data_IF_785485975678
#
_entry.id   IF_785485975678
#
_cell.length_a   1.000
_cell.length_b   1.000
_cell.length_c   1.000
_cell.angle_alpha   90.00
_cell.angle_beta   90.00
_cell.angle_gamma   90.00
#
_symmetry.space_group_name_H-M   'P 1'
#
loop_
_entity.id
_entity.type
_entity.pdbx_description
1 polymer ?
2 polymer ?
3 non-polymer ?
4 water ?
#
# COMPACT_ATOMS: atom_id res chain seq x y z
N UNK A 1 0.32 27.36 -17.78
CA UNK A 1 1.64 27.88 -17.33
C UNK A 1 2.74 27.34 -18.27
N UNK A 2 3.98 27.20 -17.77
CA UNK A 2 5.17 27.11 -18.66
C UNK A 2 5.39 25.65 -19.11
N UNK A 3 6.41 25.40 -19.96
CA UNK A 3 6.69 24.03 -20.44
C UNK A 3 7.38 23.12 -19.40
N UNK A 4 8.00 23.69 -18.36
CA UNK A 4 8.51 22.91 -17.22
C UNK A 4 7.29 22.32 -16.47
N UNK A 5 6.31 23.16 -16.16
CA UNK A 5 5.02 22.72 -15.60
C UNK A 5 4.46 21.59 -16.45
N UNK A 6 4.47 21.80 -17.76
CA UNK A 6 3.82 20.91 -18.68
C UNK A 6 4.42 19.50 -18.61
N UNK A 7 5.74 19.40 -18.53
CA UNK A 7 6.38 18.10 -18.36
C UNK A 7 5.92 17.40 -17.07
N UNK A 8 5.71 18.20 -16.02
CA UNK A 8 5.32 17.68 -14.72
C UNK A 8 3.86 17.26 -14.75
N UNK A 9 3.02 17.96 -15.54
CA UNK A 9 1.63 17.53 -15.79
C UNK A 9 1.61 16.21 -16.57
N UNK A 10 2.46 16.08 -17.57
CA UNK A 10 2.47 14.87 -18.38
C UNK A 10 2.93 13.67 -17.53
N UNK A 11 3.84 13.88 -16.59
CA UNK A 11 4.30 12.82 -15.72
C UNK A 11 3.16 12.33 -14.82
N UNK A 12 2.46 13.28 -14.21
CA UNK A 12 1.26 13.07 -13.38
C UNK A 12 0.18 12.23 -14.07
N UNK A 13 -0.02 12.49 -15.35
CA UNK A 13 -1.06 11.83 -16.14
C UNK A 13 -0.59 10.43 -16.52
N UNK A 14 0.68 10.31 -16.85
CA UNK A 14 1.26 9.03 -17.13
C UNK A 14 1.16 8.11 -15.91
N UNK A 15 1.54 8.61 -14.73
CA UNK A 15 1.47 7.84 -13.51
C UNK A 15 0.00 7.50 -13.17
N UNK A 16 -0.91 8.44 -13.37
CA UNK A 16 -2.32 8.19 -13.06
C UNK A 16 -2.88 7.06 -13.93
N UNK A 17 -2.59 7.10 -15.25
CA UNK A 17 -3.09 6.06 -16.17
C UNK A 17 -2.59 4.68 -15.76
N UNK A 18 -1.33 4.65 -15.37
CA UNK A 18 -0.65 3.45 -15.05
C UNK A 18 -1.17 2.90 -13.70
N UNK A 19 -1.44 3.81 -12.78
CA UNK A 19 -2.09 3.48 -11.52
C UNK A 19 -3.43 2.76 -11.79
N UNK A 20 -4.28 3.40 -12.59
CA UNK A 20 -5.58 2.85 -12.98
C UNK A 20 -5.41 1.45 -13.57
N UNK A 21 -4.39 1.22 -14.41
CA UNK A 21 -4.17 -0.07 -15.05
C UNK A 21 -3.65 -1.10 -14.05
N UNK A 22 -2.84 -0.70 -13.08
CA UNK A 22 -2.14 -1.63 -12.18
C UNK A 22 -3.04 -2.08 -11.02
N UNK A 23 -3.94 -1.22 -10.55
CA UNK A 23 -4.66 -1.48 -9.30
C UNK A 23 -6.16 -1.56 -9.57
N UNK A 24 -6.74 -2.76 -9.51
CA UNK A 24 -8.16 -2.95 -9.83
C UNK A 24 -9.13 -2.13 -8.94
N UNK A 25 -8.93 -2.14 -7.63
CA UNK A 25 -9.81 -1.39 -6.71
C UNK A 25 -9.16 -0.06 -6.28
N UNK A 26 -9.59 1.01 -6.93
CA UNK A 26 -9.11 2.37 -6.71
C UNK A 26 -9.79 2.99 -5.50
N UNK A 27 -9.26 4.12 -5.05
CA UNK A 27 -9.84 4.76 -3.91
C UNK A 27 -11.26 5.26 -4.25
N UNK A 28 -11.46 5.64 -5.51
CA UNK A 28 -12.76 6.13 -6.01
C UNK A 28 -13.85 5.06 -5.81
N UNK A 29 -13.66 3.89 -6.39
CA UNK A 29 -14.60 2.78 -6.23
C UNK A 29 -14.73 2.41 -4.75
N UNK A 30 -13.60 2.29 -4.04
CA UNK A 30 -13.60 1.88 -2.64
C UNK A 30 -14.51 2.80 -1.81
N UNK A 31 -14.41 4.11 -2.00
CA UNK A 31 -15.23 5.08 -1.22
C UNK A 31 -16.72 4.96 -1.60
N UNK A 32 -17.03 4.74 -2.88
CA UNK A 32 -18.39 4.51 -3.36
C UNK A 32 -18.98 3.30 -2.61
N UNK A 33 -18.25 2.19 -2.62
CA UNK A 33 -18.67 1.03 -1.87
C UNK A 33 -18.90 1.45 -0.41
N UNK A 34 -17.96 2.15 0.23
CA UNK A 34 -18.03 2.39 1.68
C UNK A 34 -19.10 3.42 2.07
N UNK A 35 -19.29 4.46 1.28
CA UNK A 35 -20.28 5.50 1.66
C UNK A 35 -21.68 4.93 1.41
N UNK A 36 -21.77 4.07 0.41
CA UNK A 36 -23.05 3.60 -0.07
C UNK A 36 -23.43 4.30 -1.37
N UNK A 37 -22.55 5.16 -1.86
CA UNK A 37 -22.88 6.02 -3.02
C UNK A 37 -22.76 5.22 -4.33
N UNK A 38 -22.28 3.98 -4.29
CA UNK A 38 -22.61 3.04 -5.36
C UNK A 38 -23.99 2.48 -5.03
N UNK A 39 -24.79 2.25 -6.05
CA UNK A 39 -26.05 1.57 -5.85
C UNK A 39 -25.96 0.22 -6.57
N UNK A 40 -25.09 -0.64 -6.04
CA UNK A 40 -25.17 -2.06 -6.29
C UNK A 40 -24.77 -2.76 -4.99
N UNK A 41 -24.71 -4.08 -5.02
CA UNK A 41 -24.82 -4.90 -3.80
C UNK A 41 -23.74 -4.49 -2.78
N UNK A 42 -24.13 -4.49 -1.51
CA UNK A 42 -23.22 -4.11 -0.46
C UNK A 42 -22.20 -5.23 -0.20
N UNK A 43 -21.10 -4.89 0.49
CA UNK A 43 -20.17 -5.92 0.90
C UNK A 43 -20.76 -6.79 2.03
N UNK A 44 -20.39 -8.06 2.07
CA UNK A 44 -20.75 -8.91 3.18
C UNK A 44 -19.94 -8.51 4.42
N UNK A 45 -20.64 -8.26 5.54
CA UNK A 45 -20.01 -7.74 6.73
C UNK A 45 -19.51 -8.89 7.60
N UNK A 46 -18.28 -8.80 8.10
CA UNK A 46 -17.68 -9.82 8.97
C UNK A 46 -17.32 -9.14 10.28
N UNK A 47 -18.09 -9.45 11.33
CA UNK A 47 -18.02 -8.75 12.59
C UNK A 47 -17.77 -9.77 13.71
N UNK A 48 -17.78 -11.04 13.40
CA UNK A 48 -17.53 -12.03 14.43
C UNK A 48 -17.21 -13.32 13.74
N UNK A 49 -16.90 -14.32 14.55
CA UNK A 49 -16.53 -15.60 14.01
C UNK A 49 -17.69 -16.20 13.20
N UNK A 50 -18.94 -16.05 13.65
CA UNK A 50 -20.08 -16.63 12.91
C UNK A 50 -20.15 -16.00 11.49
N UNK A 51 -20.18 -14.67 11.43
CA UNK A 51 -20.25 -13.97 10.13
C UNK A 51 -19.08 -14.37 9.23
N UNK A 52 -17.92 -14.63 9.83
CA UNK A 52 -16.74 -15.02 9.05
C UNK A 52 -17.01 -16.33 8.32
N UNK A 53 -17.41 -17.38 9.03
CA UNK A 53 -17.74 -18.66 8.40
C UNK A 53 -18.83 -18.49 7.34
N UNK A 54 -19.92 -17.81 7.68
CA UNK A 54 -21.02 -17.62 6.74
C UNK A 54 -20.54 -16.91 5.48
N UNK A 55 -19.62 -15.96 5.66
CA UNK A 55 -19.09 -15.20 4.54
C UNK A 55 -18.04 -15.95 3.73
N UNK A 56 -17.50 -17.05 4.27
CA UNK A 56 -16.49 -17.86 3.57
C UNK A 56 -16.95 -18.15 2.13
N UNK A 57 -18.26 -18.25 1.92
CA UNK A 57 -18.78 -18.26 0.57
C UNK A 57 -18.20 -17.09 -0.28
N UNK A 58 -18.48 -15.86 0.12
CA UNK A 58 -18.35 -14.68 -0.75
C UNK A 58 -16.99 -14.00 -0.64
N UNK A 59 -15.97 -14.66 -0.09
CA UNK A 59 -14.65 -14.02 -0.03
C UNK A 59 -13.56 -15.07 -0.34
N UNK A 60 -12.88 -14.87 -1.46
CA UNK A 60 -11.62 -15.56 -1.76
C UNK A 60 -10.99 -14.90 -3.00
N UNK A 72 -6.44 -23.72 10.96
CA UNK A 72 -7.81 -24.10 11.27
C UNK A 72 -8.45 -22.99 12.12
N UNK A 73 -7.72 -22.56 13.15
CA UNK A 73 -8.14 -21.48 14.08
C UNK A 73 -8.30 -20.16 13.30
N UNK A 74 -9.23 -19.29 13.68
CA UNK A 74 -9.69 -18.23 12.77
C UNK A 74 -8.55 -17.21 12.54
N UNK A 75 -7.96 -16.70 13.63
CA UNK A 75 -6.82 -15.80 13.55
C UNK A 75 -5.86 -16.28 12.45
N UNK A 76 -5.56 -17.58 12.42
CA UNK A 76 -4.60 -18.11 11.45
C UNK A 76 -5.24 -18.10 10.06
N UNK A 77 -6.52 -18.41 9.97
CA UNK A 77 -7.20 -18.42 8.68
C UNK A 77 -7.12 -17.00 8.10
N UNK A 78 -7.40 -16.00 8.90
CA UNK A 78 -7.34 -14.61 8.42
C UNK A 78 -5.91 -14.28 8.02
N UNK A 79 -4.95 -14.65 8.87
CA UNK A 79 -3.52 -14.49 8.57
C UNK A 79 -3.19 -15.05 7.18
N UNK A 80 -3.67 -16.23 6.86
CA UNK A 80 -3.23 -16.90 5.65
C UNK A 80 -3.84 -16.23 4.42
N UNK A 81 -5.10 -15.81 4.55
CA UNK A 81 -5.76 -15.13 3.45
C UNK A 81 -5.15 -13.77 3.20
N UNK A 82 -4.80 -13.10 4.30
CA UNK A 82 -4.05 -11.86 4.21
C UNK A 82 -2.75 -12.05 3.44
N UNK A 83 -2.12 -13.23 3.48
CA UNK A 83 -0.90 -13.44 2.70
C UNK A 83 -1.20 -13.46 1.20
N UNK A 84 -2.30 -14.07 0.76
CA UNK A 84 -2.57 -14.15 -0.68
C UNK A 84 -2.76 -12.73 -1.21
N UNK A 85 -3.49 -11.92 -0.44
CA UNK A 85 -3.77 -10.56 -0.82
C UNK A 85 -2.45 -9.75 -0.87
N UNK A 86 -1.59 -9.92 0.12
CA UNK A 86 -0.33 -9.18 0.13
C UNK A 86 0.48 -9.49 -1.12
N UNK A 87 0.56 -10.78 -1.43
CA UNK A 87 1.36 -11.23 -2.56
C UNK A 87 0.84 -10.60 -3.86
N UNK A 88 -0.47 -10.47 -3.99
CA UNK A 88 -1.05 -9.85 -5.19
C UNK A 88 -0.81 -8.34 -5.16
N UNK A 89 -0.80 -7.76 -3.95
CA UNK A 89 -0.48 -6.32 -3.83
C UNK A 89 0.94 -6.06 -4.32
N UNK A 90 1.87 -6.88 -3.88
CA UNK A 90 3.27 -6.75 -4.28
C UNK A 90 3.40 -6.83 -5.79
N UNK A 91 2.69 -7.78 -6.41
CA UNK A 91 2.68 -7.95 -7.87
C UNK A 91 2.16 -6.69 -8.56
N UNK A 92 1.04 -6.20 -8.09
CA UNK A 92 0.46 -4.97 -8.68
C UNK A 92 1.40 -3.77 -8.52
N UNK A 93 2.03 -3.66 -7.34
CA UNK A 93 2.92 -2.54 -7.06
C UNK A 93 4.16 -2.64 -7.96
N UNK A 94 4.66 -3.86 -8.18
CA UNK A 94 5.83 -4.09 -9.03
C UNK A 94 5.51 -3.64 -10.45
N UNK A 95 4.37 -4.04 -10.99
CA UNK A 95 3.96 -3.61 -12.30
C UNK A 95 3.90 -2.08 -12.34
N UNK A 96 3.32 -1.46 -11.31
CA UNK A 96 3.22 -0.01 -11.27
C UNK A 96 4.61 0.65 -11.28
N UNK A 97 5.51 0.14 -10.47
CA UNK A 97 6.88 0.71 -10.38
C UNK A 97 7.54 0.73 -11.75
N UNK A 98 7.37 -0.37 -12.47
CA UNK A 98 7.97 -0.54 -13.81
C UNK A 98 7.45 0.52 -14.78
N UNK A 99 6.30 1.14 -14.50
CA UNK A 99 5.82 2.23 -15.33
C UNK A 99 6.40 3.59 -14.91
N UNK A 100 7.14 3.65 -13.81
CA UNK A 100 7.64 4.96 -13.34
C UNK A 100 8.83 5.32 -14.22
N UNK A 101 8.77 6.48 -14.93
CA UNK A 101 9.80 6.73 -15.93
C UNK A 101 11.19 6.74 -15.30
N UNK A 102 12.10 5.97 -15.86
CA UNK A 102 13.46 5.87 -15.38
C UNK A 102 13.70 4.67 -14.48
N UNK A 103 12.62 4.11 -13.86
CA UNK A 103 12.81 3.03 -12.86
C UNK A 103 13.50 1.80 -13.49
N UNK A 104 13.03 1.30 -14.64
CA UNK A 104 13.55 0.00 -15.15
C UNK A 104 14.96 0.19 -15.71
N UNK A 105 15.40 1.43 -15.91
CA UNK A 105 16.77 1.72 -16.30
C UNK A 105 17.71 1.73 -15.10
N UNK A 106 17.22 1.66 -13.87
CA UNK A 106 18.17 1.57 -12.74
C UNK A 106 18.80 0.17 -12.71
N UNK A 107 19.99 0.09 -12.14
CA UNK A 107 20.54 -1.19 -11.71
C UNK A 107 19.44 -2.10 -11.13
N UNK A 108 19.32 -3.31 -11.68
CA UNK A 108 18.27 -4.26 -11.29
C UNK A 108 18.35 -4.54 -9.79
N UNK A 109 19.55 -4.54 -9.20
CA UNK A 109 19.67 -4.81 -7.73
C UNK A 109 19.04 -3.66 -6.93
N UNK A 110 19.14 -2.46 -7.47
CA UNK A 110 18.59 -1.27 -6.82
C UNK A 110 17.05 -1.27 -7.00
N UNK A 111 16.58 -1.73 -8.16
CA UNK A 111 15.15 -1.92 -8.38
C UNK A 111 14.58 -2.85 -7.29
N UNK A 112 15.31 -3.91 -7.00
CA UNK A 112 14.90 -4.88 -5.99
C UNK A 112 14.89 -4.23 -4.61
N UNK A 113 15.96 -3.49 -4.29
CA UNK A 113 16.05 -2.87 -2.97
C UNK A 113 14.89 -1.88 -2.74
N UNK A 114 14.62 -1.05 -3.74
CA UNK A 114 13.53 -0.05 -3.69
C UNK A 114 12.17 -0.71 -3.47
N UNK A 115 11.89 -1.80 -4.17
CA UNK A 115 10.61 -2.49 -4.00
C UNK A 115 10.55 -3.14 -2.61
N UNK A 116 11.61 -3.85 -2.29
CA UNK A 116 11.71 -4.56 -1.05
C UNK A 116 11.33 -3.64 0.10
N UNK A 117 11.84 -2.42 0.12
CA UNK A 117 11.60 -1.51 1.23
C UNK A 117 10.32 -0.71 1.01
N UNK A 118 9.96 -0.48 -0.23
CA UNK A 118 8.87 0.42 -0.56
C UNK A 118 7.50 -0.24 -0.53
N UNK A 119 7.39 -1.51 -0.90
CA UNK A 119 6.07 -2.14 -1.14
C UNK A 119 5.20 -2.05 0.11
N UNK A 120 5.77 -2.23 1.29
CA UNK A 120 5.00 -2.21 2.53
C UNK A 120 4.40 -0.83 2.79
N UNK A 121 5.24 0.19 2.60
CA UNK A 121 4.79 1.57 2.77
C UNK A 121 3.67 1.90 1.78
N UNK A 122 3.76 1.40 0.56
CA UNK A 122 2.69 1.60 -0.42
C UNK A 122 1.41 0.83 0.00
N UNK A 123 1.57 -0.40 0.40
CA UNK A 123 0.47 -1.23 0.90
C UNK A 123 -0.29 -0.49 2.01
N UNK A 124 0.37 0.07 3.01
CA UNK A 124 -0.38 0.75 4.11
C UNK A 124 -0.96 2.06 3.60
N UNK A 125 -0.33 2.68 2.61
CA UNK A 125 -0.89 3.89 2.00
C UNK A 125 -2.22 3.56 1.31
N UNK A 126 -2.21 2.53 0.49
CA UNK A 126 -3.36 2.18 -0.29
C UNK A 126 -4.42 1.40 0.53
N UNK A 127 -4.03 0.77 1.62
CA UNK A 127 -4.98 0.17 2.53
C UNK A 127 -5.89 1.25 3.15
N UNK A 128 -5.35 2.43 3.41
CA UNK A 128 -6.12 3.51 3.96
C UNK A 128 -7.30 3.86 3.03
N UNK A 129 -7.10 3.73 1.72
CA UNK A 129 -8.15 3.97 0.74
C UNK A 129 -9.32 3.01 0.99
N UNK A 130 -9.04 1.85 1.57
CA UNK A 130 -10.04 0.81 1.78
C UNK A 130 -10.67 0.92 3.17
N UNK A 131 -10.29 1.89 4.00
CA UNK A 131 -10.63 1.89 5.42
C UNK A 131 -11.53 3.08 5.76
N UNK A 132 -12.34 2.86 6.80
CA UNK A 132 -12.90 3.95 7.57
C UNK A 132 -12.62 3.66 9.04
N UNK A 133 -13.17 4.50 9.91
CA UNK A 133 -12.95 4.35 11.34
C UNK A 133 -13.53 3.03 11.86
N UNK A 134 -14.47 2.40 11.12
CA UNK A 134 -15.14 1.16 11.58
C UNK A 134 -14.70 -0.18 10.99
N UNK A 135 -13.95 -0.18 9.89
CA UNK A 135 -13.53 -1.43 9.27
C UNK A 135 -12.96 -1.21 7.89
N UNK A 136 -12.68 -2.32 7.22
CA UNK A 136 -11.91 -2.31 6.00
C UNK A 136 -12.53 -3.24 4.95
N UNK A 137 -12.64 -2.73 3.73
CA UNK A 137 -13.00 -3.55 2.58
C UNK A 137 -11.91 -4.57 2.33
N UNK A 138 -12.35 -5.80 2.09
CA UNK A 138 -11.51 -6.90 1.73
C UNK A 138 -12.08 -7.55 0.47
N UNK A 139 -11.25 -8.41 -0.10
CA UNK A 139 -11.64 -9.31 -1.17
C UNK A 139 -12.27 -8.51 -2.33
N UNK A 140 -11.57 -7.43 -2.65
CA UNK A 140 -11.84 -6.51 -3.75
C UNK A 140 -13.23 -5.90 -3.60
N UNK A 141 -13.54 -5.39 -2.42
CA UNK A 141 -14.77 -4.63 -2.20
C UNK A 141 -15.98 -5.50 -1.87
N UNK A 142 -15.83 -6.82 -1.84
CA UNK A 142 -16.97 -7.76 -1.63
C UNK A 142 -17.21 -8.04 -0.14
N UNK A 143 -16.22 -7.75 0.70
CA UNK A 143 -16.29 -7.97 2.14
C UNK A 143 -15.95 -6.71 2.90
N UNK A 144 -16.50 -6.61 4.11
CA UNK A 144 -16.20 -5.52 5.01
C UNK A 144 -15.97 -6.13 6.39
N UNK A 145 -14.75 -6.08 6.85
CA UNK A 145 -14.35 -6.67 8.09
C UNK A 145 -14.25 -5.57 9.14
N UNK A 146 -14.86 -5.75 10.31
CA UNK A 146 -14.95 -4.63 11.26
C UNK A 146 -13.66 -4.50 12.06
N UNK A 147 -13.38 -3.28 12.47
CA UNK A 147 -12.21 -2.95 13.22
C UNK A 147 -12.25 -3.65 14.57
N UNK A 148 -13.40 -3.60 15.22
CA UNK A 148 -13.58 -4.27 16.53
C UNK A 148 -13.31 -5.77 16.38
N UNK A 149 -13.85 -6.37 15.35
CA UNK A 149 -13.61 -7.79 15.17
C UNK A 149 -12.10 -8.05 15.07
N UNK A 150 -11.37 -7.20 14.34
CA UNK A 150 -9.92 -7.44 14.19
C UNK A 150 -9.18 -7.21 15.51
N UNK A 151 -9.62 -6.24 16.32
CA UNK A 151 -8.99 -6.00 17.62
C UNK A 151 -9.22 -7.20 18.56
N UNK A 152 -10.32 -7.90 18.34
CA UNK A 152 -10.78 -8.91 19.27
C UNK A 152 -9.97 -10.19 19.11
N UNK A 153 -9.27 -10.35 18.00
CA UNK A 153 -8.59 -11.60 17.74
C UNK A 153 -7.54 -11.87 18.83
N UNK A 154 -7.26 -13.15 19.09
CA UNK A 154 -6.40 -13.49 20.22
C UNK A 154 -4.97 -13.00 19.94
N UNK A 155 -4.31 -12.53 21.02
CA UNK A 155 -2.98 -11.90 20.97
C UNK A 155 -1.96 -12.83 20.32
N UNK A 156 -0.98 -12.28 19.58
CA UNK A 156 -0.92 -10.86 19.20
C UNK A 156 -1.61 -10.50 17.87
N UNK A 157 -2.52 -11.32 17.38
CA UNK A 157 -3.13 -11.11 16.08
C UNK A 157 -4.02 -9.87 16.11
N UNK A 158 -4.62 -9.61 17.26
CA UNK A 158 -5.44 -8.45 17.42
C UNK A 158 -4.62 -7.17 17.37
N UNK A 159 -3.30 -7.27 17.29
CA UNK A 159 -2.45 -6.11 17.24
C UNK A 159 -2.06 -5.67 15.82
N UNK A 160 -2.33 -6.49 14.81
CA UNK A 160 -1.77 -6.20 13.49
C UNK A 160 -2.41 -4.95 12.87
N UNK A 161 -3.74 -4.88 12.90
CA UNK A 161 -4.45 -3.96 12.02
C UNK A 161 -4.68 -2.60 12.70
N UNK A 162 -4.78 -2.58 14.02
CA UNK A 162 -5.22 -1.36 14.74
C UNK A 162 -4.32 -0.15 14.41
N UNK A 163 -2.98 -0.29 14.41
CA UNK A 163 -2.12 0.83 14.03
C UNK A 163 -2.37 1.25 12.59
N UNK A 164 -2.75 0.32 11.71
CA UNK A 164 -3.02 0.70 10.31
C UNK A 164 -4.33 1.51 10.26
N UNK A 165 -5.28 1.21 11.14
CA UNK A 165 -6.53 2.01 11.19
C UNK A 165 -6.27 3.42 11.72
N UNK A 166 -5.42 3.51 12.73
CA UNK A 166 -5.11 4.82 13.34
C UNK A 166 -4.40 5.71 12.32
N UNK A 167 -3.48 5.11 11.56
CA UNK A 167 -2.83 5.84 10.48
C UNK A 167 -3.86 6.25 9.45
N UNK A 168 -4.72 5.31 9.04
CA UNK A 168 -5.68 5.54 7.96
C UNK A 168 -6.62 6.71 8.27
N UNK A 169 -7.15 6.75 9.48
CA UNK A 169 -8.08 7.83 9.89
C UNK A 169 -7.40 9.21 9.73
N UNK A 170 -6.17 9.38 10.18
CA UNK A 170 -5.45 10.65 9.96
C UNK A 170 -5.10 10.85 8.48
N UNK A 171 -4.68 9.80 7.77
CA UNK A 171 -4.23 10.00 6.39
C UNK A 171 -5.43 10.40 5.51
N UNK A 172 -6.58 9.78 5.82
CA UNK A 172 -7.80 9.92 4.97
C UNK A 172 -8.37 11.35 5.08
N UNK A 173 -8.06 12.02 6.19
CA UNK A 173 -8.47 13.41 6.42
C UNK A 173 -7.86 14.36 5.37
N UNK A 174 -6.76 13.97 4.72
CA UNK A 174 -6.14 14.81 3.70
C UNK A 174 -6.99 14.81 2.44
N UNK A 175 -7.90 13.85 2.30
CA UNK A 175 -8.83 13.79 1.19
C UNK A 175 -8.09 13.71 -0.16
N UNK A 176 -7.06 12.85 -0.26
CA UNK A 176 -6.38 12.69 -1.54
C UNK A 176 -7.25 11.85 -2.47
N UNK A 177 -7.13 12.08 -3.77
CA UNK A 177 -7.74 11.16 -4.73
C UNK A 177 -6.68 10.28 -5.44
N UNK A 178 -7.17 9.40 -6.30
CA UNK A 178 -6.31 8.51 -7.01
C UNK A 178 -5.21 9.22 -7.78
N UNK A 179 -5.48 10.40 -8.31
CA UNK A 179 -4.53 11.06 -9.18
C UNK A 179 -3.38 11.64 -8.34
N UNK A 180 -3.69 12.09 -7.14
CA UNK A 180 -2.69 12.43 -6.12
C UNK A 180 -1.87 11.24 -5.58
N UNK A 181 -2.57 10.16 -5.24
CA UNK A 181 -1.95 8.96 -4.67
C UNK A 181 -0.99 8.34 -5.69
N UNK A 182 -1.30 8.41 -6.97
CA UNK A 182 -0.46 7.80 -7.98
C UNK A 182 0.96 8.37 -7.90
N UNK A 183 1.06 9.68 -7.67
CA UNK A 183 2.37 10.33 -7.64
C UNK A 183 3.02 10.12 -6.26
N UNK A 184 2.22 10.23 -5.21
CA UNK A 184 2.74 10.03 -3.90
C UNK A 184 3.42 8.65 -3.83
N UNK A 185 2.77 7.61 -4.35
CA UNK A 185 3.34 6.25 -4.16
C UNK A 185 4.63 6.11 -4.99
N UNK A 186 4.74 6.78 -6.15
CA UNK A 186 5.94 6.73 -6.92
C UNK A 186 7.05 7.43 -6.13
N UNK A 187 6.72 8.50 -5.41
CA UNK A 187 7.72 9.20 -4.55
C UNK A 187 8.30 8.26 -3.48
N UNK A 188 7.42 7.50 -2.83
CA UNK A 188 7.83 6.54 -1.84
C UNK A 188 8.81 5.51 -2.45
N UNK A 189 8.52 5.00 -3.65
CA UNK A 189 9.31 3.90 -4.17
C UNK A 189 10.71 4.41 -4.47
N UNK A 190 10.80 5.63 -4.99
CA UNK A 190 12.08 6.21 -5.45
C UNK A 190 12.76 6.94 -4.29
N UNK A 191 12.88 6.29 -3.13
CA UNK A 191 13.54 6.83 -1.95
C UNK A 191 15.05 6.51 -2.00
N UNK A 192 15.87 7.54 -1.98
CA UNK A 192 17.33 7.39 -2.07
C UNK A 192 17.96 6.91 -0.78
N UNK A 193 17.23 6.86 0.31
CA UNK A 193 17.86 6.49 1.57
C UNK A 193 17.60 5.05 1.98
N UNK A 194 17.17 4.19 1.08
CA UNK A 194 16.99 2.79 1.45
C UNK A 194 18.35 2.11 1.69
N UNK A 195 18.45 1.27 2.74
CA UNK A 195 19.64 0.49 3.03
C UNK A 195 20.11 -0.33 1.81
N UNK A 196 21.40 -0.24 1.53
CA UNK A 196 22.03 -1.14 0.57
C UNK A 196 21.92 -0.66 -0.86
N UNK A 197 21.55 0.59 -1.11
CA UNK A 197 21.48 1.01 -2.52
C UNK A 197 22.89 1.20 -3.09
N UNK A 198 23.07 0.79 -4.34
CA UNK A 198 24.39 0.86 -4.96
C UNK A 198 24.65 2.26 -5.50
N UNK A 199 23.64 2.87 -6.11
CA UNK A 199 23.85 4.08 -6.87
C UNK A 199 22.65 5.01 -6.64
N UNK A 200 22.77 5.86 -5.63
CA UNK A 200 21.69 6.71 -5.13
C UNK A 200 21.35 7.84 -6.13
N UNK A 201 22.28 8.30 -6.97
CA UNK A 201 22.09 9.58 -7.70
C UNK A 201 20.94 9.47 -8.71
N UNK A 202 20.91 8.44 -9.58
CA UNK A 202 19.78 8.33 -10.53
C UNK A 202 18.42 8.19 -9.83
N UNK A 203 18.39 7.56 -8.65
CA UNK A 203 17.15 7.38 -7.85
C UNK A 203 16.66 8.77 -7.39
N UNK A 204 17.54 9.55 -6.75
CA UNK A 204 17.21 10.89 -6.30
C UNK A 204 16.89 11.81 -7.49
N UNK A 205 17.47 11.60 -8.65
CA UNK A 205 17.12 12.45 -9.78
C UNK A 205 15.66 12.23 -10.17
N UNK A 206 15.23 10.97 -10.21
CA UNK A 206 13.83 10.65 -10.52
C UNK A 206 12.93 11.21 -9.40
N UNK A 207 13.32 11.06 -8.12
CA UNK A 207 12.43 11.42 -7.01
C UNK A 207 12.23 12.94 -6.97
N UNK A 208 13.32 13.68 -7.21
CA UNK A 208 13.20 15.14 -7.34
C UNK A 208 12.08 15.53 -8.35
N UNK A 209 12.03 14.87 -9.47
CA UNK A 209 11.02 15.13 -10.49
C UNK A 209 9.61 14.76 -10.02
N UNK A 210 9.50 13.57 -9.43
CA UNK A 210 8.22 13.09 -8.90
C UNK A 210 7.70 14.04 -7.81
N UNK A 211 8.60 14.48 -6.92
CA UNK A 211 8.23 15.42 -5.85
C UNK A 211 7.72 16.74 -6.45
N UNK A 212 8.35 17.23 -7.51
CA UNK A 212 7.88 18.46 -8.16
C UNK A 212 6.49 18.21 -8.76
N UNK A 213 6.37 17.08 -9.45
CA UNK A 213 5.10 16.68 -10.02
C UNK A 213 4.06 16.55 -8.90
N UNK A 214 4.41 15.96 -7.76
CA UNK A 214 3.47 15.87 -6.66
C UNK A 214 3.03 17.27 -6.20
N UNK A 215 3.99 18.14 -5.96
CA UNK A 215 3.67 19.46 -5.50
C UNK A 215 2.74 20.19 -6.47
N UNK A 216 2.99 20.15 -7.76
CA UNK A 216 2.10 20.85 -8.74
C UNK A 216 0.70 20.22 -8.71
N UNK A 217 0.65 18.87 -8.67
CA UNK A 217 -0.60 18.15 -8.65
C UNK A 217 -1.45 18.67 -7.49
N UNK A 218 -0.86 18.81 -6.32
CA UNK A 218 -1.63 19.16 -5.13
C UNK A 218 -2.14 20.61 -5.20
N UNK A 219 -1.31 21.51 -5.74
CA UNK A 219 -1.72 22.91 -5.95
C UNK A 219 -2.88 22.97 -6.95
N UNK A 220 -2.79 22.23 -8.04
CA UNK A 220 -3.85 22.23 -9.07
C UNK A 220 -5.11 21.54 -8.57
N UNK A 221 -4.98 20.33 -8.00
CA UNK A 221 -6.14 19.47 -7.68
C UNK A 221 -6.77 19.87 -6.33
N UNK A 222 -6.03 20.57 -5.46
CA UNK A 222 -6.53 20.98 -4.13
C UNK A 222 -6.08 22.41 -3.87
N UNK A 223 -6.49 23.38 -4.77
CA UNK A 223 -6.01 24.79 -4.81
C UNK A 223 -6.42 25.56 -3.54
N UNK A 224 -7.44 25.07 -2.85
CA UNK A 224 -7.90 25.70 -1.62
C UNK A 224 -7.18 25.08 -0.42
N UNK A 225 -6.27 24.12 -0.64
CA UNK A 225 -5.78 23.35 0.48
C UNK A 225 -4.27 23.53 0.61
N UNK A 226 -3.82 24.64 1.19
CA UNK A 226 -2.38 24.92 1.14
C UNK A 226 -1.64 24.05 2.16
N UNK A 227 -0.36 23.84 1.90
CA UNK A 227 0.54 22.96 2.70
C UNK A 227 0.03 21.51 2.76
N UNK A 228 -0.75 21.08 1.78
CA UNK A 228 -1.13 19.68 1.65
C UNK A 228 0.14 18.88 1.28
N UNK A 229 0.95 19.44 0.36
CA UNK A 229 2.27 18.91 0.01
C UNK A 229 3.10 18.68 1.27
N UNK A 230 3.24 19.66 2.15
CA UNK A 230 4.08 19.50 3.37
C UNK A 230 3.46 18.50 4.37
N UNK A 231 2.13 18.50 4.51
CA UNK A 231 1.49 17.55 5.45
C UNK A 231 1.72 16.13 4.96
N UNK A 232 1.60 15.93 3.66
CA UNK A 232 1.75 14.61 3.03
C UNK A 232 3.19 14.09 3.17
N UNK A 233 4.20 14.96 3.06
CA UNK A 233 5.60 14.50 3.19
C UNK A 233 5.85 14.00 4.60
N UNK A 234 5.20 14.60 5.57
CA UNK A 234 5.41 14.22 6.99
C UNK A 234 4.86 12.80 7.26
N UNK A 235 3.80 12.43 6.56
CA UNK A 235 3.25 11.03 6.65
C UNK A 235 4.25 9.98 6.12
N UNK A 236 5.19 10.36 5.27
CA UNK A 236 6.12 9.37 4.75
C UNK A 236 6.91 8.76 5.90
N UNK A 237 7.10 9.47 7.01
CA UNK A 237 7.80 8.94 8.20
C UNK A 237 6.83 8.13 9.08
N UNK A 238 5.58 8.55 9.16
CA UNK A 238 4.57 7.70 9.80
C UNK A 238 4.53 6.30 9.15
N UNK A 239 4.59 6.24 7.82
CA UNK A 239 4.52 4.96 7.13
C UNK A 239 5.71 4.08 7.56
N UNK A 240 6.88 4.67 7.79
CA UNK A 240 8.06 3.88 8.14
C UNK A 240 7.91 3.28 9.54
N UNK A 241 7.24 4.00 10.43
CA UNK A 241 7.01 3.51 11.80
C UNK A 241 6.05 2.32 11.75
N UNK A 242 5.00 2.45 10.95
CA UNK A 242 4.04 1.37 10.79
C UNK A 242 4.79 0.13 10.33
N UNK A 243 5.64 0.31 9.32
CA UNK A 243 6.32 -0.83 8.77
C UNK A 243 7.18 -1.49 9.85
N UNK A 244 7.95 -0.72 10.62
CA UNK A 244 8.91 -1.31 11.57
C UNK A 244 8.14 -2.07 12.65
N UNK A 245 7.08 -1.46 13.15
CA UNK A 245 6.21 -2.06 14.19
C UNK A 245 5.57 -3.33 13.64
N UNK A 246 5.20 -3.30 12.35
CA UNK A 246 4.57 -4.43 11.68
C UNK A 246 5.58 -5.58 11.58
N UNK A 247 6.83 -5.28 11.25
CA UNK A 247 7.82 -6.32 11.04
C UNK A 247 8.20 -6.98 12.39
N UNK A 248 8.22 -6.18 13.44
CA UNK A 248 8.45 -6.71 14.79
C UNK A 248 7.31 -7.67 15.19
N UNK A 249 6.07 -7.28 14.92
CA UNK A 249 4.94 -8.18 15.24
C UNK A 249 5.07 -9.47 14.45
N UNK A 250 5.56 -9.35 13.22
CA UNK A 250 5.73 -10.51 12.38
C UNK A 250 6.83 -11.41 12.97
N UNK A 251 7.93 -10.84 13.45
CA UNK A 251 8.96 -11.60 14.16
C UNK A 251 8.35 -12.39 15.33
N UNK A 252 7.60 -11.69 16.18
CA UNK A 252 6.93 -12.30 17.34
C UNK A 252 6.13 -13.53 16.85
N UNK A 253 5.31 -13.35 15.82
CA UNK A 253 4.48 -14.44 15.28
C UNK A 253 5.35 -15.59 14.79
N UNK A 254 6.41 -15.24 14.07
CA UNK A 254 7.27 -16.27 13.51
C UNK A 254 7.85 -17.14 14.63
N UNK A 255 8.16 -16.55 15.79
CA UNK A 255 8.70 -17.32 16.93
C UNK A 255 7.57 -18.12 17.62
N UNK A 256 6.44 -17.45 17.95
CA UNK A 256 5.43 -17.99 18.89
C UNK A 256 4.33 -18.80 18.17
N UNK A 257 4.38 -18.88 16.84
CA UNK A 257 3.44 -19.72 16.05
C UNK A 257 4.26 -20.56 15.07
N UNK A 258 5.13 -21.38 15.63
CA UNK A 258 6.11 -22.18 14.90
C UNK A 258 5.46 -22.90 13.69
N UNK A 259 4.22 -23.36 13.86
CA UNK A 259 3.50 -24.11 12.84
C UNK A 259 3.22 -23.37 11.50
N UNK A 260 3.04 -22.05 11.55
CA UNK A 260 2.64 -21.27 10.35
C UNK A 260 3.81 -21.17 9.37
N UNK A 261 3.50 -20.98 8.10
CA UNK A 261 4.54 -20.73 7.12
C UNK A 261 4.21 -19.45 6.35
N UNK A 262 5.25 -18.66 6.09
CA UNK A 262 5.15 -17.39 5.36
C UNK A 262 5.41 -17.64 3.88
N UNK A 263 4.60 -17.01 3.04
CA UNK A 263 4.74 -17.14 1.60
C UNK A 263 6.15 -16.72 1.20
N UNK A 264 6.77 -17.44 0.26
CA UNK A 264 8.12 -17.16 -0.16
C UNK A 264 8.34 -15.74 -0.71
N UNK A 265 7.39 -15.15 -1.44
CA UNK A 265 7.57 -13.73 -1.85
C UNK A 265 7.72 -12.87 -0.60
N UNK A 266 6.91 -13.14 0.42
CA UNK A 266 6.91 -12.30 1.59
C UNK A 266 8.18 -12.55 2.41
N UNK A 267 8.65 -13.80 2.43
CA UNK A 267 9.95 -14.12 3.05
C UNK A 267 11.05 -13.29 2.40
N UNK A 268 11.10 -13.28 1.07
CA UNK A 268 12.06 -12.44 0.31
C UNK A 268 12.04 -10.99 0.80
N UNK A 269 10.84 -10.43 0.93
CA UNK A 269 10.75 -9.03 1.25
C UNK A 269 11.13 -8.78 2.71
N UNK A 270 10.65 -9.56 3.66
CA UNK A 270 10.86 -9.26 5.07
C UNK A 270 12.27 -9.63 5.55
N UNK A 271 13.01 -10.42 4.77
CA UNK A 271 14.30 -10.97 5.21
C UNK A 271 15.33 -9.84 5.32
N UNK A 272 16.14 -9.85 6.37
CA UNK A 272 17.20 -8.84 6.51
C UNK A 272 16.62 -7.46 6.22
N UNK A 273 15.55 -7.27 6.94
CA UNK A 273 14.78 -6.07 7.04
C UNK A 273 14.14 -6.10 8.45
N UNK A 274 13.88 -7.32 8.96
CA UNK A 274 13.72 -7.61 10.40
C UNK A 274 14.76 -6.81 11.21
N UNK B 2 17.73 -15.09 -2.37
CA UNK B 2 18.33 -13.81 -2.84
C UNK B 2 17.39 -13.11 -3.83
N UNK B 3 16.14 -13.00 -3.44
CA UNK B 3 15.13 -12.19 -4.12
C UNK B 3 14.88 -12.72 -5.54
N UNK B 4 14.72 -14.04 -5.64
CA UNK B 4 14.49 -14.69 -6.93
C UNK B 4 13.09 -14.37 -7.45
N UNK B 5 12.09 -14.32 -6.60
CA UNK B 5 10.74 -13.97 -7.05
C UNK B 5 10.73 -12.50 -7.51
N UNK B 6 11.25 -11.58 -6.71
CA UNK B 6 11.22 -10.14 -7.06
C UNK B 6 11.96 -9.90 -8.39
N UNK B 7 13.10 -10.57 -8.55
CA UNK B 7 13.88 -10.55 -9.81
C UNK B 7 13.01 -10.97 -10.99
N UNK B 8 12.29 -12.08 -10.79
CA UNK B 8 11.42 -12.62 -11.83
C UNK B 8 10.27 -11.61 -12.11
N UNK B 9 9.58 -11.10 -11.06
CA UNK B 9 8.50 -10.09 -11.28
C UNK B 9 9.04 -8.87 -12.03
N UNK B 10 10.25 -8.44 -11.73
CA UNK B 10 10.77 -7.20 -12.29
C UNK B 10 11.18 -7.37 -13.76
N UNK B 11 11.77 -8.51 -14.11
CA UNK B 11 12.24 -8.78 -15.48
C UNK B 11 11.04 -9.18 -16.36
N UNK B 12 10.00 -9.77 -15.77
CA UNK B 12 8.78 -10.06 -16.53
C UNK B 12 8.32 -8.79 -17.25
#
# INVERSE_FOLDING_TARGET
LNPESADLRALAKHLYDSYIKSFPLTKAKARAILTGKTTDKSPFVIYDMNSLMMGEDKIKFKHITPLQEQSKEVAIRIFQGCQFRSVEAVQEITEYAKSIPGFVNLDLNDQVTLLKYGVHEIIYTMLASLMNKDGVLISEGQGFMTREFLKSLRKPFGDFMEPKFEFAVKFNALELDDSDLAIFIAVIILSGDRPGLLNVKPIEDIQDNLLQALELQLKLNHPESSQLFAKLLQKMTDLRQIVTEHVQLLQVIKKTETDMSLHPLLQEIYKDLY
ERHKILHRLLQEGSPS
#
